data_IF_649317380376
#
_entry.id   IF_649317380376
#
_cell.length_a   1.000
_cell.length_b   1.000
_cell.length_c   1.000
_cell.angle_alpha   90.00
_cell.angle_beta   90.00
_cell.angle_gamma   90.00
#
_symmetry.space_group_name_H-M   'P 1'
#
loop_
_entity.id
_entity.type
_entity.pdbx_description
1 polymer ?
#
# COMPACT_ATOMS: atom_id res chain seq x y z
N UNK A 1 10.99 72.86 -2.91
CA UNK A 1 11.86 71.53 -2.97
C UNK A 1 10.71 70.71 -2.69
N UNK A 2 10.25 70.01 -3.25
CA UNK A 2 9.40 68.62 -3.52
C UNK A 2 9.61 67.60 -2.91
N UNK A 3 9.57 66.98 -1.91
CA UNK A 3 10.13 65.74 -1.25
C UNK A 3 9.04 64.45 -2.09
N UNK A 4 9.72 63.47 -2.44
CA UNK A 4 9.16 62.39 -3.73
C UNK A 4 9.44 61.20 -2.31
N UNK A 5 8.12 60.97 -1.79
CA UNK A 5 7.92 59.01 -1.23
C UNK A 5 8.28 58.04 -2.18
N UNK A 6 9.47 57.43 -2.17
CA UNK A 6 9.44 55.87 -2.70
C UNK A 6 8.75 54.91 -2.28
N UNK A 7 7.68 54.68 -2.80
CA UNK A 7 6.45 53.53 -2.60
C UNK A 7 7.68 52.28 -2.79
N UNK A 8 7.75 51.45 -1.88
CA UNK A 8 8.44 50.04 -1.64
C UNK A 8 7.09 49.52 -2.10
N UNK A 9 7.04 48.78 -3.28
CA UNK A 9 6.41 47.73 -4.17
C UNK A 9 6.82 46.46 -3.08
N UNK A 10 6.41 46.16 -2.39
CA UNK A 10 6.57 44.22 -1.76
C UNK A 10 5.29 43.81 -3.09
N UNK A 11 6.23 43.07 -4.01
CA UNK A 11 6.16 42.43 -4.54
C UNK A 11 5.84 40.92 -3.60
N UNK A 12 4.29 40.92 -3.76
CA UNK A 12 3.70 39.41 -3.15
C UNK A 12 4.23 38.34 -3.77
N UNK A 13 5.52 37.56 -3.44
CA UNK A 13 5.63 36.42 -4.10
C UNK A 13 3.84 35.58 -4.38
N UNK A 14 4.03 35.77 -6.00
CA UNK A 14 2.97 34.90 -6.89
C UNK A 14 3.55 33.61 -6.31
N UNK A 15 2.70 33.14 -5.60
CA UNK A 15 2.29 31.58 -5.19
C UNK A 15 2.20 30.92 -6.53
N UNK A 16 2.94 30.32 -6.74
CA UNK A 16 3.89 29.17 -8.04
C UNK A 16 2.61 28.46 -7.40
N UNK A 17 1.01 28.55 -8.68
CA UNK A 17 0.02 28.07 -8.58
C UNK A 17 0.47 26.41 -8.75
N UNK A 18 0.23 25.85 -7.90
CA UNK A 18 0.43 24.05 -7.73
C UNK A 18 0.18 23.30 -9.10
N UNK A 19 1.53 23.11 -10.06
CA UNK A 19 0.88 23.08 -11.38
C UNK A 19 0.42 22.11 -11.74
N UNK A 20 0.48 21.32 -12.79
CA UNK A 20 -0.27 19.94 -13.17
C UNK A 20 0.91 18.69 -12.88
N UNK A 21 0.52 17.29 -13.22
CA UNK A 21 1.25 16.06 -12.69
C UNK A 21 0.63 15.52 -14.41
N UNK A 22 1.12 14.90 -14.84
CA UNK A 22 1.40 14.37 -16.31
C UNK A 22 2.27 13.39 -16.23
N UNK A 23 1.08 11.87 -16.78
CA UNK A 23 1.90 10.49 -16.81
C UNK A 23 2.15 10.88 -18.35
N UNK A 24 2.65 10.47 -18.91
CA UNK A 24 2.68 10.04 -20.51
C UNK A 24 3.55 9.21 -20.57
N UNK A 25 2.68 8.14 -21.10
CA UNK A 25 3.37 6.50 -21.47
C UNK A 25 2.71 6.14 -22.82
N UNK A 26 3.85 5.87 -23.39
CA UNK A 26 3.98 5.21 -24.57
C UNK A 26 3.53 3.33 -24.14
N UNK A 27 2.19 3.34 -24.64
CA UNK A 27 1.65 1.61 -24.64
C UNK A 27 1.81 0.94 -25.22
N UNK A 28 2.13 1.21 -26.55
CA UNK A 28 2.77 0.31 -27.50
C UNK A 28 3.77 1.16 -29.09
N UNK A 29 4.33 0.47 -29.56
CA UNK A 29 4.75 1.36 -30.33
C UNK A 29 5.37 0.37 -31.46
N UNK A 30 5.35 0.80 -32.66
CA UNK A 30 5.67 0.01 -33.77
C UNK A 30 6.68 0.86 -34.91
N UNK A 31 7.07 -0.12 -36.16
CA UNK A 31 8.12 0.79 -36.67
C UNK A 31 7.44 1.79 -37.68
N UNK A 32 7.66 3.27 -37.36
CA UNK A 32 6.91 3.93 -38.01
C UNK A 32 5.92 5.10 -37.26
N UNK A 33 5.23 4.04 -35.86
CA UNK A 33 4.18 4.76 -35.28
C UNK A 33 4.27 4.03 -33.71
N UNK A 34 3.67 4.49 -33.32
CA UNK A 34 3.36 4.23 -31.24
C UNK A 34 1.97 5.17 -30.63
N UNK A 35 1.80 4.17 -29.69
CA UNK A 35 0.69 4.45 -28.77
C UNK A 35 0.70 5.74 -28.26
N UNK A 36 0.45 6.54 -27.57
CA UNK A 36 0.64 7.50 -26.36
C UNK A 36 -0.67 7.20 -25.84
N UNK A 37 -0.85 7.32 -24.25
CA UNK A 37 -2.18 7.73 -23.27
C UNK A 37 -1.35 8.69 -22.04
N UNK A 38 -2.12 9.68 -22.27
CA UNK A 38 -1.59 10.63 -21.24
C UNK A 38 -2.43 10.90 -20.06
N UNK A 39 -2.04 10.67 -18.83
CA UNK A 39 -3.10 11.28 -17.73
C UNK A 39 -2.35 12.86 -17.35
N UNK A 40 -3.61 13.65 -17.37
CA UNK A 40 -3.42 15.39 -16.63
C UNK A 40 -4.16 15.40 -15.21
N UNK A 41 -3.16 15.42 -14.25
CA UNK A 41 -3.89 15.70 -13.23
C UNK A 41 -3.81 17.27 -12.62
N UNK A 42 -4.99 17.76 -12.06
CA UNK A 42 -4.62 19.51 -11.84
C UNK A 42 -4.11 19.25 -10.20
N UNK A 43 -3.57 19.52 -9.77
CA UNK A 43 -2.86 19.76 -8.92
C UNK A 43 -3.39 21.20 -7.90
N UNK A 44 -3.49 21.89 -8.84
CA UNK A 44 -4.04 23.52 -8.41
C UNK A 44 -5.24 23.52 -8.48
N UNK A 45 -5.84 24.89 -8.13
CA UNK A 45 -7.27 25.44 -8.49
C UNK A 45 -8.08 24.76 -9.41
N UNK A 46 -9.18 24.26 -9.25
CA UNK A 46 -9.97 23.76 -9.92
C UNK A 46 -10.40 24.56 -11.38
N UNK A 47 -10.21 24.37 -12.65
CA UNK A 47 -10.06 24.41 -14.08
C UNK A 47 -11.83 24.12 -14.60
N UNK A 48 -11.95 25.16 -15.69
CA UNK A 48 -12.75 24.53 -16.57
C UNK A 48 -13.07 25.12 -17.56
N UNK A 49 -12.27 24.12 -18.34
CA UNK A 49 -11.66 24.63 -19.48
C UNK A 49 -10.16 24.49 -19.79
N UNK A 50 -9.44 23.41 -20.41
CA UNK A 50 -7.92 23.19 -20.24
C UNK A 50 -7.14 23.06 -21.43
N UNK A 51 -6.29 23.18 -21.59
CA UNK A 51 -4.98 22.85 -22.96
C UNK A 51 -3.75 22.73 -22.35
N UNK A 52 -3.46 21.23 -22.73
CA UNK A 52 -2.07 20.71 -22.42
C UNK A 52 -1.21 21.06 -23.65
N UNK A 53 -0.19 21.63 -23.37
CA UNK A 53 0.97 21.58 -24.44
C UNK A 53 2.04 20.59 -23.93
N UNK A 54 2.69 20.61 -25.08
CA UNK A 54 4.28 19.93 -24.84
C UNK A 54 4.90 20.09 -26.37
N UNK A 55 5.73 20.12 -26.35
CA UNK A 55 6.74 19.62 -27.49
C UNK A 55 7.53 18.26 -27.49
N UNK A 56 7.28 17.49 -29.13
CA UNK A 56 8.19 16.30 -29.28
C UNK A 56 9.43 16.96 -29.18
N UNK A 57 10.17 16.28 -28.95
CA UNK A 57 11.89 16.07 -28.61
C UNK A 57 12.11 15.83 -30.23
N UNK A 58 12.14 15.52 -30.83
CA UNK A 58 12.09 14.96 -32.42
C UNK A 58 11.25 15.21 -33.54
N UNK A 59 12.10 15.71 -34.48
CA UNK A 59 11.53 16.81 -35.40
C UNK A 59 10.37 15.74 -36.22
N UNK A 60 10.61 14.66 -36.61
CA UNK A 60 9.77 13.44 -37.09
C UNK A 60 8.90 13.17 -36.62
N UNK A 61 8.45 13.51 -35.15
CA UNK A 61 7.40 13.30 -34.34
C UNK A 61 6.25 13.66 -34.89
N UNK A 62 5.27 12.57 -35.34
CA UNK A 62 4.08 13.53 -35.99
C UNK A 62 2.39 13.02 -35.61
N UNK A 63 1.21 13.23 -34.79
CA UNK A 63 0.25 12.49 -34.87
C UNK A 63 -0.55 12.30 -35.65
N UNK A 64 -1.49 11.22 -35.88
CA UNK A 64 -1.92 10.88 -36.96
C UNK A 64 -2.94 9.99 -37.05
N UNK A 65 -3.32 9.73 -35.34
CA UNK A 65 -4.73 9.57 -34.95
C UNK A 65 -4.91 10.00 -33.79
N UNK A 66 -6.16 10.62 -33.01
CA UNK A 66 -6.49 11.14 -31.30
C UNK A 66 -7.60 10.67 -30.84
N UNK A 67 -7.82 11.27 -29.91
CA UNK A 67 -8.71 10.73 -28.88
C UNK A 67 -9.15 11.49 -27.77
N UNK A 68 -10.25 12.19 -27.07
CA UNK A 68 -10.48 12.58 -26.17
C UNK A 68 -10.25 13.77 -25.68
N UNK A 69 -9.49 14.37 -26.58
CA UNK A 69 -8.95 16.17 -26.89
C UNK A 69 -9.38 16.58 -28.37
N UNK A 70 -9.63 17.53 -28.58
CA UNK A 70 -9.11 18.48 -29.77
C UNK A 70 -7.60 18.91 -29.65
N UNK A 71 -7.02 18.09 -30.60
CA UNK A 71 -5.56 18.13 -30.99
C UNK A 71 -5.61 18.82 -32.11
N UNK A 72 -3.90 19.88 -32.08
CA UNK A 72 -3.23 19.90 -33.27
C UNK A 72 -1.89 20.38 -32.85
N UNK A 73 -1.00 19.71 -34.10
CA UNK A 73 0.34 19.95 -33.72
C UNK A 73 0.70 21.33 -35.56
N UNK A 74 1.73 21.84 -35.00
CA UNK A 74 2.85 22.59 -35.45
C UNK A 74 4.33 22.85 -35.13
N UNK A 75 4.61 22.13 -36.33
CA UNK A 75 5.91 21.18 -36.38
C UNK A 75 6.16 20.27 -34.73
N UNK A 76 7.11 20.84 -34.11
CA UNK A 76 7.50 20.05 -32.97
C UNK A 76 6.41 20.21 -31.77
N UNK A 77 5.54 21.43 -31.70
CA UNK A 77 4.71 22.04 -31.05
C UNK A 77 3.07 21.24 -30.96
N UNK A 78 2.79 20.52 -30.01
CA UNK A 78 2.04 19.89 -29.24
C UNK A 78 0.93 20.50 -28.70
N UNK A 79 -0.73 20.41 -29.16
CA UNK A 79 -1.41 21.77 -27.94
C UNK A 79 -2.88 19.96 -28.35
N UNK A 80 -3.50 19.89 -26.84
CA UNK A 80 -4.51 19.15 -26.53
C UNK A 80 -5.60 19.70 -25.89
N UNK A 81 -6.59 20.14 -26.70
CA UNK A 81 -7.76 20.94 -25.69
C UNK A 81 -9.23 19.88 -25.48
N UNK A 82 -9.31 20.05 -23.92
CA UNK A 82 -10.66 19.63 -23.34
C UNK A 82 -11.77 18.93 -24.48
N UNK A 83 -12.84 18.81 -24.58
CA UNK A 83 -13.95 18.41 -24.57
C UNK A 83 -14.77 18.99 -23.82
N UNK A 84 -15.96 19.23 -24.40
CA UNK A 84 -16.93 19.83 -23.33
C UNK A 84 -17.45 18.89 -22.40
N UNK A 85 -17.41 17.13 -22.27
CA UNK A 85 -17.21 16.32 -21.23
C UNK A 85 -16.73 16.04 -20.57
N UNK A 86 -15.53 16.39 -20.40
CA UNK A 86 -13.83 16.13 -19.53
C UNK A 86 -13.32 18.06 -19.58
N UNK A 87 -13.90 19.14 -19.66
CA UNK A 87 -13.47 20.58 -19.65
C UNK A 87 -13.30 20.47 -17.54
N UNK A 88 -14.08 19.85 -17.11
CA UNK A 88 -14.10 19.90 -15.63
C UNK A 88 -12.62 19.32 -15.00
N UNK A 89 -11.70 19.92 -14.08
CA UNK A 89 -10.98 19.12 -13.80
C UNK A 89 -10.66 20.16 -12.26
N UNK A 90 -11.40 19.54 -11.28
CA UNK A 90 -11.18 19.54 -9.57
C UNK A 90 -9.58 19.90 -9.35
N UNK A 91 -9.97 19.88 -8.34
CA UNK A 91 -8.25 19.58 -7.58
C UNK A 91 -7.95 18.42 -7.23
N UNK A 92 -6.88 17.68 -7.69
CA UNK A 92 -6.42 16.24 -8.42
C UNK A 92 -7.37 15.83 -9.39
N UNK A 93 -8.14 15.93 -9.85
CA UNK A 93 -9.28 15.66 -10.83
C UNK A 93 -8.12 15.18 -11.91
N UNK A 94 -8.44 14.46 -12.63
CA UNK A 94 -8.06 13.43 -13.67
C UNK A 94 -8.78 13.78 -15.02
N UNK A 95 -8.05 13.82 -16.29
CA UNK A 95 -8.45 13.68 -17.73
C UNK A 95 -7.35 12.43 -18.11
N UNK A 96 -8.23 11.55 -18.89
CA UNK A 96 -7.45 10.44 -19.28
C UNK A 96 -7.23 11.17 -21.15
N UNK A 97 -6.31 11.11 -22.38
CA UNK A 97 -6.07 11.69 -23.18
C UNK A 97 -5.33 10.99 -24.20
N UNK A 98 -5.40 10.16 -25.48
CA UNK A 98 -4.12 9.89 -25.75
C UNK A 98 -4.18 10.10 -27.68
N UNK A 99 -3.23 9.21 -28.34
CA UNK A 99 -3.21 9.54 -29.36
C UNK A 99 -2.04 8.35 -30.25
N UNK A 100 -2.11 7.74 -31.54
CA UNK A 100 -1.40 7.33 -32.21
C UNK A 100 -0.48 8.43 -32.79
N UNK A 101 1.03 8.39 -32.54
CA UNK A 101 2.07 9.29 -33.49
C UNK A 101 3.01 8.19 -34.80
N UNK A 102 3.55 8.91 -35.23
CA UNK A 102 4.31 8.29 -36.16
C UNK A 102 6.07 8.81 -36.02
N UNK A 103 6.77 8.60 -36.20
CA UNK A 103 8.07 8.70 -36.01
C UNK A 103 9.06 8.12 -36.92
N UNK A 104 10.22 8.80 -37.33
CA UNK A 104 11.64 8.14 -37.94
C UNK A 104 12.71 8.20 -37.14
N UNK A 105 13.67 7.31 -36.78
CA UNK A 105 15.19 7.14 -36.35
C UNK A 105 14.65 7.14 -34.75
N UNK A 106 14.30 7.97 -34.07
CA UNK A 106 14.31 7.51 -32.70
C UNK A 106 12.57 8.24 -32.40
N UNK A 107 12.28 7.92 -31.07
CA UNK A 107 10.87 8.27 -30.40
C UNK A 107 11.31 8.67 -28.99
N UNK A 108 11.85 10.17 -28.42
CA UNK A 108 12.05 10.13 -27.35
C UNK A 108 10.91 11.32 -26.55
N UNK A 109 10.56 10.83 -25.48
CA UNK A 109 9.29 11.11 -25.13
C UNK A 109 9.51 12.64 -24.39
N UNK A 110 8.26 13.35 -24.34
CA UNK A 110 8.16 15.12 -24.13
C UNK A 110 8.59 15.04 -22.42
N UNK A 111 9.87 16.04 -22.36
CA UNK A 111 10.27 16.09 -20.96
C UNK A 111 8.96 17.28 -20.00
N UNK A 112 8.47 18.33 -20.87
CA UNK A 112 7.74 19.08 -19.96
C UNK A 112 6.27 19.85 -21.01
N UNK A 113 5.53 19.96 -19.96
CA UNK A 113 4.00 19.95 -20.40
C UNK A 113 3.62 21.24 -19.35
N UNK A 114 2.44 21.91 -19.91
CA UNK A 114 1.79 23.16 -19.64
C UNK A 114 1.06 22.67 -19.63
N UNK A 115 -0.41 22.99 -18.65
CA UNK A 115 -1.78 22.75 -18.37
C UNK A 115 -2.00 24.55 -18.39
N UNK A 116 -2.57 24.88 -19.42
CA UNK A 116 -3.46 26.41 -19.33
C UNK A 116 -1.98 27.39 -19.40
N UNK A 117 -1.03 27.14 -19.74
CA UNK A 117 0.61 28.39 -19.71
C UNK A 117 1.00 27.52 -18.92
N UNK A 118 0.77 27.19 -17.82
CA UNK A 118 1.54 27.20 -16.41
C UNK A 118 2.38 25.77 -16.69
N UNK A 119 3.69 25.77 -15.88
CA UNK A 119 4.33 24.28 -16.38
C UNK A 119 3.81 22.77 -15.34
N UNK A 120 4.19 22.10 -15.80
CA UNK A 120 3.59 20.88 -15.05
C UNK A 120 4.90 20.44 -14.10
N UNK A 121 4.90 21.08 -12.43
CA UNK A 121 6.39 20.45 -11.79
C UNK A 121 5.57 19.57 -10.87
N UNK A 122 4.54 18.97 -10.99
CA UNK A 122 4.28 17.58 -10.14
C UNK A 122 4.61 16.04 -10.59
N UNK A 123 5.94 16.08 -11.19
CA UNK A 123 6.69 15.25 -12.03
C UNK A 123 6.26 14.77 -13.19
N UNK A 124 6.61 15.23 -14.26
CA UNK A 124 6.51 14.34 -15.31
C UNK A 124 7.36 12.86 -14.96
N UNK A 125 6.72 11.96 -15.29
CA UNK A 125 7.64 10.67 -15.08
C UNK A 125 7.64 9.72 -16.88
N UNK A 126 8.88 10.11 -16.76
CA UNK A 126 9.43 9.78 -18.13
C UNK A 126 9.30 8.31 -18.33
N UNK A 127 8.73 7.12 -19.16
CA UNK A 127 9.34 6.18 -19.38
C UNK A 127 9.65 6.11 -20.46
N UNK A 128 11.19 5.85 -20.50
CA UNK A 128 11.94 5.69 -22.02
C UNK A 128 11.76 4.16 -22.43
N UNK A 129 12.16 4.43 -23.80
CA UNK A 129 12.54 3.27 -24.31
C UNK A 129 13.44 3.15 -25.34
N UNK A 130 14.84 2.43 -24.97
CA UNK A 130 16.14 2.58 -25.74
C UNK A 130 15.90 2.16 -27.09
N UNK A 131 17.06 2.77 -27.67
CA UNK A 131 17.33 2.40 -29.50
C UNK A 131 18.47 1.52 -29.49
N UNK A 132 18.11 0.72 -30.75
CA UNK A 132 18.68 -0.72 -30.95
C UNK A 132 19.10 -0.52 -32.04
N UNK A 133 20.61 -1.07 -31.94
CA UNK A 133 21.83 -1.70 -32.75
C UNK A 133 21.35 -2.43 -33.92
N UNK A 134 22.13 -3.08 -34.64
CA UNK A 134 21.72 -4.03 -35.76
C UNK A 134 21.73 -5.42 -35.85
N UNK A 135 21.42 -6.53 -34.24
CA UNK A 135 21.30 -7.90 -34.01
C UNK A 135 19.56 -8.01 -33.81
N UNK A 136 18.59 -8.19 -34.43
CA UNK A 136 17.14 -8.22 -33.86
C UNK A 136 17.30 -8.55 -31.76
N UNK A 137 16.86 -7.18 -31.03
CA UNK A 137 16.62 -7.65 -29.46
C UNK A 137 14.99 -8.57 -29.94
N UNK A 138 15.17 -9.25 -28.99
CA UNK A 138 14.38 -10.20 -28.41
C UNK A 138 13.28 -8.85 -27.72
N UNK A 139 12.08 -8.23 -27.63
CA UNK A 139 10.88 -7.41 -27.30
C UNK A 139 11.33 -7.86 -25.88
N UNK A 140 12.07 -6.77 -24.36
CA UNK A 140 11.54 -7.38 -23.43
C UNK A 140 10.35 -6.97 -22.95
N UNK A 141 9.42 -7.83 -22.55
CA UNK A 141 8.24 -7.86 -21.63
C UNK A 141 8.13 -8.09 -20.31
N UNK A 142 7.31 -6.91 -19.68
CA UNK A 142 6.94 -7.16 -18.18
C UNK A 142 6.31 -8.34 -18.01
N UNK A 143 6.46 -8.88 -17.45
CA UNK A 143 5.77 -9.96 -16.55
C UNK A 143 3.79 -9.60 -17.10
N UNK A 144 3.38 -10.78 -17.06
CA UNK A 144 1.90 -10.97 -17.79
C UNK A 144 1.66 -11.58 -16.25
N UNK A 145 0.92 -10.90 -15.40
CA UNK A 145 0.01 -11.19 -14.27
C UNK A 145 -1.14 -11.61 -14.34
N UNK A 146 -1.94 -12.66 -13.82
CA UNK A 146 -3.28 -13.02 -13.67
C UNK A 146 -3.44 -14.05 -12.36
N UNK A 147 -4.45 -13.23 -12.06
CA UNK A 147 -5.19 -13.68 -10.78
C UNK A 147 -5.93 -15.52 -11.31
N UNK A 148 -5.68 -16.15 -10.08
CA UNK A 148 -6.46 -17.92 -10.22
C UNK A 148 -7.06 -17.71 -9.04
N UNK A 149 -6.65 -17.17 -7.65
CA UNK A 149 -7.43 -16.92 -6.57
C UNK A 149 -6.74 -16.09 -5.81
N UNK A 150 -7.57 -15.04 -4.95
CA UNK A 150 -9.41 -15.54 -4.76
C UNK A 150 -10.07 -14.93 -5.79
N UNK A 151 -11.43 -15.59 -6.15
CA UNK A 151 -12.66 -15.03 -7.17
C UNK A 151 -12.98 -13.23 -6.36
N UNK A 152 -12.78 -12.46 -7.49
CA UNK A 152 -13.29 -11.13 -7.37
C UNK A 152 -14.56 -11.48 -6.74
N UNK A 153 -14.69 -10.10 -5.29
CA UNK A 153 -15.76 -10.78 -4.88
C UNK A 153 -15.87 -11.75 -3.83
N UNK A 154 -14.95 -12.61 -3.20
CA UNK A 154 -14.76 -13.93 -2.68
C UNK A 154 -15.26 -13.21 -1.01
N UNK A 155 -15.93 -14.12 -0.18
CA UNK A 155 -15.86 -14.12 0.90
C UNK A 155 -15.68 -15.45 1.57
N UNK A 156 -14.33 -15.18 2.50
CA UNK A 156 -13.70 -15.98 3.41
C UNK A 156 -14.29 -15.15 4.82
N UNK A 157 -14.03 -16.82 6.04
CA UNK A 157 -14.14 -16.74 7.44
C UNK A 157 -13.08 -16.66 8.30
N UNK A 158 -12.96 -15.42 9.53
CA UNK A 158 -12.07 -16.16 10.18
C UNK A 158 -12.56 -17.12 11.55
N UNK A 159 -11.72 -18.01 12.28
CA UNK A 159 -10.06 -17.90 11.66
C UNK A 159 -10.22 -18.74 10.58
N UNK A 160 -9.21 -18.92 9.76
CA UNK A 160 -8.87 -19.22 8.05
C UNK A 160 -8.14 -18.43 7.61
N UNK A 161 -7.55 -19.11 6.26
CA UNK A 161 -6.78 -18.46 5.27
C UNK A 161 -7.30 -18.10 4.07
N UNK A 162 -6.99 -17.16 3.42
CA UNK A 162 -7.35 -16.71 1.90
C UNK A 162 -6.51 -17.66 1.36
N UNK A 163 -6.83 -18.28 -0.02
CA UNK A 163 -5.92 -19.03 -0.84
C UNK A 163 -5.22 -18.14 -2.03
N UNK A 164 -3.88 -17.68 -2.22
CA UNK A 164 -3.62 -16.47 -2.69
C UNK A 164 -2.95 -17.41 -4.22
N UNK A 165 -2.66 -17.17 -5.32
CA UNK A 165 -3.12 -17.63 -6.24
C UNK A 165 -2.73 -17.19 -7.97
N UNK A 166 -2.11 -16.96 -8.63
CA UNK A 166 -1.79 -16.18 -9.66
C UNK A 166 -0.73 -17.08 -10.73
N UNK A 167 -0.80 -16.99 -12.00
CA UNK A 167 0.05 -16.81 -13.13
C UNK A 167 0.86 -15.74 -13.06
N UNK A 168 1.96 -15.98 -13.35
CA UNK A 168 2.98 -15.31 -14.23
C UNK A 168 3.83 -15.61 -15.34
N UNK A 169 4.22 -14.62 -16.53
CA UNK A 169 4.70 -15.18 -17.70
C UNK A 169 5.45 -14.32 -18.35
N UNK A 170 6.84 -14.52 -18.99
CA UNK A 170 7.58 -13.73 -19.33
C UNK A 170 7.59 -13.75 -20.77
N UNK A 171 7.92 -12.74 -21.92
CA UNK A 171 8.23 -13.82 -23.16
C UNK A 171 9.54 -13.50 -23.04
N UNK A 172 10.33 -14.31 -24.51
CA UNK A 172 11.77 -13.52 -25.09
C UNK A 172 13.15 -14.66 -24.26
N UNK A 173 12.36 -15.70 -23.61
CA UNK A 173 13.57 -16.46 -22.74
C UNK A 173 13.84 -16.02 -21.57
N UNK A 174 13.00 -15.07 -21.21
CA UNK A 174 13.62 -14.85 -20.28
C UNK A 174 12.80 -15.27 -18.56
N UNK A 175 12.92 -15.28 -17.27
CA UNK A 175 12.41 -15.48 -16.31
C UNK A 175 11.99 -15.24 -15.41
N UNK A 176 10.60 -15.10 -14.56
CA UNK A 176 10.41 -14.38 -13.50
C UNK A 176 11.15 -14.52 -12.41
N UNK A 177 11.46 -13.50 -11.72
CA UNK A 177 12.46 -13.98 -10.49
C UNK A 177 11.70 -13.64 -9.05
N UNK A 178 10.67 -13.07 -9.06
CA UNK A 178 9.83 -12.98 -8.01
C UNK A 178 8.42 -12.83 -8.92
N UNK A 179 7.54 -12.93 -7.43
CA UNK A 179 6.45 -12.82 -7.56
C UNK A 179 5.89 -12.48 -6.13
N UNK A 180 5.07 -11.22 -5.79
CA UNK A 180 4.72 -10.42 -4.08
C UNK A 180 3.45 -10.54 -4.24
N UNK A 181 2.63 -11.19 -3.14
CA UNK A 181 0.83 -11.03 -3.04
C UNK A 181 1.08 -9.77 -1.72
N UNK A 182 0.10 -8.81 -2.08
CA UNK A 182 -0.03 -7.74 -1.05
C UNK A 182 -1.36 -7.28 -0.67
N UNK A 183 -1.62 -7.21 0.62
CA UNK A 183 -2.69 -6.47 1.17
C UNK A 183 -3.05 -4.99 0.95
N UNK A 184 -3.73 -4.32 0.62
CA UNK A 184 -3.81 -2.63 1.19
C UNK A 184 -2.14 -2.20 0.75
N UNK A 185 -1.61 -2.75 0.12
CA UNK A 185 0.16 -1.67 -0.34
C UNK A 185 0.94 -2.92 0.65
N UNK A 186 0.54 -3.63 1.40
CA UNK A 186 1.42 -4.67 2.12
C UNK A 186 1.90 -6.02 1.95
N UNK A 187 2.67 -6.21 1.50
CA UNK A 187 3.32 -7.31 1.63
C UNK A 187 2.81 -8.85 2.35
N UNK A 188 1.95 -9.41 2.02
CA UNK A 188 1.89 -10.43 2.93
C UNK A 188 2.54 -11.58 2.51
N UNK A 189 2.99 -12.35 1.25
CA UNK A 189 3.71 -13.23 1.35
C UNK A 189 4.29 -13.06 -0.05
N UNK A 190 5.13 -13.88 -0.75
CA UNK A 190 6.11 -14.09 -1.56
C UNK A 190 5.55 -15.39 -1.94
N UNK A 191 5.09 -15.53 -3.44
CA UNK A 191 4.42 -16.79 -4.29
C UNK A 191 5.68 -17.73 -4.22
N UNK A 192 5.28 -19.16 -4.14
CA UNK A 192 6.04 -19.89 -4.35
C UNK A 192 5.60 -20.54 -5.45
N UNK A 193 6.50 -21.04 -6.54
CA UNK A 193 6.24 -22.17 -8.02
C UNK A 193 5.56 -22.29 -7.63
N UNK A 194 4.65 -23.33 -7.81
CA UNK A 194 4.37 -25.03 -7.71
C UNK A 194 4.22 -25.93 -8.71
N UNK A 195 3.70 -25.47 -9.85
CA UNK A 195 3.77 -25.67 -11.49
C UNK A 195 4.19 -24.96 -12.98
N UNK A 196 4.89 -25.12 -13.56
CA UNK A 196 5.17 -23.97 -14.58
C UNK A 196 4.75 -22.92 -14.22
N UNK A 197 4.17 -22.09 -14.95
CA UNK A 197 3.73 -20.22 -14.61
C UNK A 197 2.84 -19.77 -13.60
N UNK A 198 2.85 -20.84 -12.34
CA UNK A 198 1.72 -20.61 -11.30
C UNK A 198 2.58 -20.48 -10.34
N UNK A 199 1.69 -19.46 -9.16
CA UNK A 199 2.71 -19.26 -7.97
C UNK A 199 1.67 -18.89 -7.04
N UNK A 200 1.76 -19.90 -5.51
CA UNK A 200 0.62 -20.16 -4.24
C UNK A 200 1.38 -19.32 -3.08
N UNK A 201 0.67 -18.77 -2.30
CA UNK A 201 0.87 -18.46 -1.36
C UNK A 201 -1.03 -18.40 -0.10
N UNK A 202 -0.77 -18.88 0.74
CA UNK A 202 -1.45 -18.77 1.94
C UNK A 202 -1.48 -17.22 2.52
N UNK A 203 -2.42 -16.21 3.06
CA UNK A 203 -2.53 -15.57 3.91
C UNK A 203 -3.57 -15.68 4.81
N UNK A 204 -3.29 -15.37 6.09
CA UNK A 204 -3.96 -15.47 7.26
C UNK A 204 -4.75 -13.89 7.45
N UNK A 205 -6.02 -13.33 7.22
CA UNK A 205 -5.88 -12.28 7.18
C UNK A 205 -6.67 -12.40 8.78
N UNK A 206 -6.19 -10.46 9.16
CA UNK A 206 -6.43 -10.31 10.82
C UNK A 206 -7.79 -10.55 11.45
N UNK A 207 -8.07 -11.25 12.36
CA UNK A 207 -9.16 -11.37 13.06
C UNK A 207 -9.66 -9.95 13.34
N UNK A 208 -11.06 -9.76 12.99
CA UNK A 208 -12.03 -8.59 12.86
C UNK A 208 -12.25 -8.83 14.42
N UNK A 209 -13.32 -7.75 14.62
CA UNK A 209 -14.44 -8.05 15.57
C UNK A 209 -15.84 -8.99 15.36
N UNK A 210 -16.22 -9.87 16.31
CA UNK A 210 -17.35 -10.33 16.07
C UNK A 210 -18.55 -10.01 15.28
N UNK A 211 -19.29 -10.78 14.56
CA UNK A 211 -20.35 -10.27 13.53
C UNK A 211 -19.89 -9.04 12.36
N UNK A 212 -18.71 -8.67 12.33
CA UNK A 212 -18.24 -8.09 11.31
C UNK A 212 -17.84 -8.24 9.89
N UNK A 213 -17.43 -7.75 8.81
CA UNK A 213 -17.31 -7.74 7.72
C UNK A 213 -16.03 -6.71 7.13
N UNK A 214 -14.91 -6.68 7.27
CA UNK A 214 -14.14 -6.07 6.64
C UNK A 214 -13.46 -6.26 4.66
N UNK A 215 -13.43 -5.45 4.15
CA UNK A 215 -12.85 -5.59 2.68
C UNK A 215 -12.11 -5.07 2.65
N UNK A 216 -11.16 -5.87 2.10
CA UNK A 216 -9.54 -6.08 1.69
C UNK A 216 -9.02 -5.81 0.13
N UNK A 217 -8.27 -4.80 -0.04
CA UNK A 217 -7.58 -4.66 -1.98
C UNK A 217 -6.62 -5.69 -2.00
N UNK A 218 -6.61 -6.53 -2.73
CA UNK A 218 -6.05 -7.63 -3.13
C UNK A 218 -4.71 -6.86 -4.43
N UNK A 219 -3.50 -6.99 -4.24
CA UNK A 219 -2.41 -6.81 -5.09
C UNK A 219 -1.44 -8.04 -5.66
N UNK A 220 -1.28 -8.69 -7.04
CA UNK A 220 -0.34 -9.29 -7.20
C UNK A 220 0.71 -8.70 -8.39
N UNK A 221 2.01 -8.51 -8.04
CA UNK A 221 2.68 -8.33 -8.96
C UNK A 221 4.31 -9.24 -8.94
N UNK A 222 4.71 -9.41 -10.55
CA UNK A 222 5.69 -10.09 -10.81
C UNK A 222 7.08 -9.48 -11.10
N UNK A 223 8.58 -9.53 -10.53
CA UNK A 223 9.48 -9.26 -10.92
C UNK A 223 10.41 -10.33 -11.95
N UNK A 224 11.02 -9.90 -12.65
CA UNK A 224 11.79 -10.66 -14.08
C UNK A 224 13.47 -10.08 -13.90
N UNK A 225 13.93 -11.41 -14.37
CA UNK A 225 15.26 -11.08 -14.39
C UNK A 225 16.27 -9.80 -15.49
N UNK A 226 15.00 -9.06 -15.79
CA UNK A 226 15.46 -7.92 -16.65
C UNK A 226 15.15 -6.85 -15.72
N UNK A 227 15.04 -6.86 -14.38
CA UNK A 227 14.64 -5.95 -13.29
C UNK A 227 12.96 -5.35 -13.87
N UNK A 228 12.09 -5.70 -14.78
CA UNK A 228 10.95 -5.11 -15.03
C UNK A 228 10.02 -6.45 -13.98
N UNK A 229 9.04 -5.67 -13.91
CA UNK A 229 7.72 -5.92 -12.99
C UNK A 229 6.21 -5.79 -13.90
N UNK A 230 5.47 -6.65 -13.83
CA UNK A 230 4.06 -6.57 -14.50
C UNK A 230 3.25 -6.98 -12.46
N UNK A 231 1.78 -6.68 -12.93
CA UNK A 231 0.75 -6.57 -11.82
C UNK A 231 -0.28 -6.83 -12.54
N UNK A 232 -1.17 -7.80 -11.91
CA UNK A 232 -2.55 -7.96 -12.58
C UNK A 232 -3.75 -6.60 -11.46
N UNK A 233 -4.45 -6.50 -12.14
CA UNK A 233 -5.47 -5.37 -11.94
C UNK A 233 -6.16 -6.18 -10.48
N UNK A 234 -5.88 -4.79 -9.49
CA UNK A 234 -6.73 -5.15 -7.67
C UNK A 234 -7.83 -6.00 -7.69
N UNK A 235 -7.50 -6.90 -6.91
CA UNK A 235 -9.02 -8.05 -6.48
C UNK A 235 -9.38 -6.98 -4.76
N UNK A 236 -10.87 -7.59 -4.68
CA UNK A 236 -11.51 -6.69 -3.66
C UNK A 236 -12.00 -8.63 -3.16
N UNK A 237 -11.79 -8.50 -1.56
CA UNK A 237 -12.39 -9.78 -0.66
C UNK A 237 -12.83 -9.54 0.28
N UNK A 238 -13.68 -9.91 0.70
CA UNK A 238 -14.18 -9.59 1.86
C UNK A 238 -14.31 -10.87 2.96
N UNK A 239 -13.82 -10.30 4.07
CA UNK A 239 -13.29 -11.15 5.25
C UNK A 239 -15.03 -11.60 6.62
N UNK A 240 -14.95 -12.15 6.48
CA UNK A 240 -16.37 -12.05 7.83
C UNK A 240 -15.85 -12.87 8.99
N UNK A 241 -15.57 -11.93 10.17
CA UNK A 241 -15.40 -12.72 11.21
C UNK A 241 -17.07 -13.32 11.66
N UNK A 242 -17.23 -14.21 11.78
CA UNK A 242 -18.36 -14.61 12.83
C UNK A 242 -18.70 -14.33 13.77
N UNK A 243 -20.33 -14.24 14.16
CA UNK A 243 -21.01 -13.88 15.15
C UNK A 243 -20.20 -14.93 17.04
N UNK A 244 -19.75 -14.49 17.40
CA UNK A 244 -19.95 -15.52 18.80
C UNK A 244 -21.61 -16.41 18.72
N UNK A 245 -21.46 -17.32 18.29
CA UNK A 245 -22.21 -18.27 18.92
C UNK A 245 -22.83 -18.95 20.07
N UNK A 246 -22.52 -17.68 20.94
CA UNK A 246 -22.83 -18.30 22.91
C UNK A 246 -22.52 -16.91 23.53
N UNK A 247 -22.77 -17.44 24.98
CA UNK A 247 -22.61 -16.20 25.83
C UNK A 247 -21.07 -16.19 26.17
N UNK A 248 -20.21 -15.42 25.77
CA UNK A 248 -18.83 -14.63 26.23
C UNK A 248 -18.31 -14.92 27.74
N UNK A 249 -17.68 -16.11 27.81
CA UNK A 249 -17.13 -16.47 28.87
C UNK A 249 -15.72 -15.38 29.18
N UNK A 250 -15.48 -14.70 30.18
CA UNK A 250 -13.99 -14.44 30.26
C UNK A 250 -13.19 -15.13 30.14
N UNK A 251 -11.28 -14.83 29.53
CA UNK A 251 -10.55 -15.88 29.41
C UNK A 251 -10.39 -15.92 30.96
N UNK A 252 -9.47 -17.24 31.16
CA UNK A 252 -8.86 -17.82 32.47
C UNK A 252 -7.39 -17.46 32.42
N UNK A 253 -7.06 -16.95 33.45
CA UNK A 253 -5.32 -16.45 33.37
C UNK A 253 -5.07 -17.10 35.01
N UNK A 254 -3.76 -17.54 35.03
CA UNK A 254 -3.07 -18.24 36.21
C UNK A 254 -1.72 -17.16 36.07
N UNK A 255 -1.17 -16.45 36.87
CA UNK A 255 -0.22 -15.71 37.15
C UNK A 255 0.58 -17.19 38.12
N UNK A 256 1.88 -17.48 37.35
CA UNK A 256 2.49 -18.29 38.30
C UNK A 256 3.87 -17.61 38.42
N UNK A 257 4.53 -18.00 39.27
CA UNK A 257 6.52 -17.59 38.74
C UNK A 257 6.96 -18.78 39.51
N UNK A 258 8.49 -18.84 39.21
CA UNK A 258 8.82 -19.60 40.37
C UNK A 258 8.39 -19.61 41.67
N UNK A 259 8.23 -21.21 41.98
CA UNK A 259 7.20 -21.31 42.87
C UNK A 259 6.75 -20.94 44.50
N UNK A 260 6.17 -20.89 45.49
CA UNK A 260 5.48 -20.03 46.02
C UNK A 260 6.42 -19.49 47.38
N UNK A 261 6.20 -18.49 48.30
CA UNK A 261 7.10 -17.55 48.89
C UNK A 261 8.64 -17.73 49.08
N UNK A 262 9.05 -17.31 47.31
CA UNK A 262 10.54 -17.46 47.08
C UNK A 262 10.85 -15.49 47.82
N UNK A 263 11.81 -15.83 48.79
CA UNK A 263 12.91 -14.48 49.42
C UNK A 263 13.94 -14.67 48.06
N UNK A 264 13.86 -13.27 47.46
CA UNK A 264 15.14 -13.08 46.39
C UNK A 264 16.05 -12.18 47.30
N UNK A 265 17.14 -12.09 46.62
CA UNK A 265 18.62 -11.35 47.06
C UNK A 265 18.83 -10.33 46.34
N UNK A 266 18.93 -9.56 46.50
CA UNK A 266 19.37 -8.04 45.50
C UNK A 266 20.63 -8.24 44.47
N UNK A 267 20.58 -7.22 43.36
CA UNK A 267 19.22 -7.05 42.71
C UNK A 267 18.63 -7.65 42.05
N UNK A 268 17.63 -8.06 42.25
CA UNK A 268 16.55 -9.05 41.53
C UNK A 268 15.56 -8.72 40.46
N UNK A 269 15.64 -8.80 39.38
CA UNK A 269 14.79 -8.97 38.21
C UNK A 269 14.07 -10.31 38.41
N UNK A 270 12.78 -10.09 38.86
CA UNK A 270 11.63 -11.15 38.82
C UNK A 270 11.03 -11.36 37.48
N UNK A 271 10.70 -12.66 36.90
CA UNK A 271 9.92 -13.04 35.89
C UNK A 271 8.73 -13.67 36.36
N UNK A 272 7.56 -13.20 35.77
CA UNK A 272 6.01 -13.90 36.05
C UNK A 272 5.74 -14.28 34.93
N UNK A 273 4.74 -15.07 35.38
CA UNK A 273 4.68 -16.57 33.73
C UNK A 273 3.04 -15.84 34.29
N UNK A 274 2.78 -15.89 32.99
CA UNK A 274 1.20 -15.63 32.61
C UNK A 274 0.92 -16.74 31.69
N UNK A 275 -0.24 -17.82 32.65
CA UNK A 275 -0.75 -19.05 31.53
C UNK A 275 -2.34 -18.40 31.44
N UNK A 276 -2.46 -18.32 30.09
CA UNK A 276 -3.88 -18.02 29.83
C UNK A 276 -4.60 -19.00 28.89
N UNK A 277 -5.81 -19.08 29.13
CA UNK A 277 -6.81 -19.77 28.25
C UNK A 277 -8.31 -19.21 27.82
N UNK A 278 -8.87 -19.48 26.85
CA UNK A 278 -9.83 -18.38 26.56
C UNK A 278 -10.51 -20.55 25.83
N UNK A 279 -11.73 -20.70 26.54
CA UNK A 279 -12.40 -21.74 26.16
C UNK A 279 -13.75 -21.51 24.89
N UNK A 280 -13.60 -20.00 24.70
CA UNK A 280 -14.92 -19.70 23.71
C UNK A 280 -14.57 -20.04 22.41
N UNK A 281 -14.95 -21.07 21.57
CA UNK A 281 -14.83 -21.08 20.11
C UNK A 281 -14.61 -20.39 18.91
N UNK A 282 -13.31 -19.58 18.68
CA UNK A 282 -13.47 -18.63 17.75
C UNK A 282 -12.74 -17.72 18.35
N UNK A 283 -12.84 -17.40 19.74
CA UNK A 283 -12.36 -16.25 20.80
C UNK A 283 -11.17 -16.55 20.77
N UNK A 284 -10.43 -14.98 20.90
CA UNK A 284 -8.64 -14.85 20.66
C UNK A 284 -8.34 -13.97 22.09
N UNK A 285 -7.58 -13.77 22.60
CA UNK A 285 -6.77 -12.96 23.92
C UNK A 285 -6.25 -12.14 22.76
N UNK A 286 -6.89 -11.17 23.25
CA UNK A 286 -6.63 -9.67 22.64
C UNK A 286 -5.03 -8.55 23.14
N UNK A 287 -6.12 -8.68 24.52
CA UNK A 287 -4.34 -8.19 25.26
C UNK A 287 -4.30 -8.79 26.60
N UNK A 288 -2.98 -8.51 26.87
CA UNK A 288 -2.34 -9.24 28.22
C UNK A 288 -2.03 -8.01 28.91
N UNK A 289 -2.36 -7.64 30.13
CA UNK A 289 -1.79 -6.20 31.18
C UNK A 289 -1.50 -6.80 32.62
N UNK A 290 -0.25 -6.78 32.97
CA UNK A 290 0.08 -6.78 34.07
C UNK A 290 0.13 -5.79 34.84
N UNK A 291 -0.47 -6.00 36.34
CA UNK A 291 -0.30 -5.18 37.47
C UNK A 291 0.56 -4.92 38.72
N UNK A 292 0.89 -3.83 39.14
CA UNK A 292 1.27 -3.78 40.75
C UNK A 292 0.43 -2.54 41.30
N UNK A 293 -0.24 -3.84 42.16
CA UNK A 293 -1.83 -2.87 42.79
C UNK A 293 -2.78 -2.64 41.78
N UNK A 294 -2.81 -1.27 41.88
CA UNK A 294 -3.63 -0.60 40.95
C UNK A 294 -3.00 -0.10 39.63
N UNK A 295 -1.35 -0.17 40.10
CA UNK A 295 -0.71 0.48 38.71
C UNK A 295 -0.17 -0.30 37.20
N UNK A 296 -0.39 -0.11 36.48
CA UNK A 296 -0.43 -1.21 35.26
C UNK A 296 0.92 -1.14 34.61
N UNK A 297 2.10 -2.24 34.83
CA UNK A 297 3.02 -2.04 34.60
C UNK A 297 3.11 -2.26 33.09
N UNK A 298 2.81 -2.96 32.28
CA UNK A 298 2.96 -3.58 30.78
C UNK A 298 1.72 -3.69 30.61
N UNK A 299 1.70 -3.84 28.86
CA UNK A 299 0.85 -4.10 27.67
C UNK A 299 1.50 -5.14 26.87
N UNK A 300 0.84 -6.57 26.26
CA UNK A 300 1.39 -7.29 25.56
C UNK A 300 -0.30 -7.18 24.86
N UNK A 301 -0.57 -6.46 23.36
CA UNK A 301 -1.30 -6.71 22.14
C UNK A 301 -0.89 -8.65 21.50
N UNK A 302 -2.21 -9.11 21.82
CA UNK A 302 -1.58 -10.38 21.02
C UNK A 302 -3.09 -10.66 20.06
N UNK A 303 -2.82 -11.87 19.51
CA UNK A 303 -4.32 -12.22 18.76
C UNK A 303 -4.03 -14.02 18.98
N UNK A 304 -3.13 -14.66 19.79
CA UNK A 304 -2.39 -15.82 19.85
C UNK A 304 -1.72 -15.83 21.35
N UNK A 305 -1.71 -17.16 21.46
CA UNK A 305 -1.10 -17.33 22.52
C UNK A 305 -1.11 -17.63 24.15
N UNK A 306 -1.42 -18.40 24.70
CA UNK A 306 -1.29 -19.35 26.15
C UNK A 306 -0.26 -19.07 27.27
N UNK A 307 0.40 -18.30 26.68
CA UNK A 307 2.05 -18.15 28.16
C UNK A 307 2.33 -16.96 27.45
N UNK A 308 2.76 -15.88 28.72
CA UNK A 308 2.75 -14.68 28.38
C UNK A 308 4.36 -14.69 29.14
N UNK A 309 5.43 -14.02 29.24
CA UNK A 309 6.40 -13.58 30.32
C UNK A 309 6.41 -12.01 30.64
N UNK A 310 6.64 -11.70 31.52
CA UNK A 310 7.36 -9.70 32.09
C UNK A 310 8.30 -10.70 33.11
N UNK A 311 9.12 -9.29 32.99
CA UNK A 311 10.26 -9.07 33.48
C UNK A 311 10.17 -7.86 34.74
N UNK A 312 10.10 -7.56 35.95
CA UNK A 312 10.42 -6.20 36.19
C UNK A 312 11.25 -6.65 37.51
N UNK A 313 11.81 -5.14 37.78
CA UNK A 313 12.66 -5.13 39.02
C UNK A 313 11.48 -4.68 40.68
N UNK A 314 12.12 -5.06 41.63
CA UNK A 314 11.62 -5.09 43.08
C UNK A 314 12.66 -4.45 43.59
N UNK A 315 12.59 -3.54 44.82
CA UNK A 315 13.32 -2.71 45.67
C UNK A 315 12.83 -3.44 47.07
N UNK A 316 14.37 -3.49 47.55
CA UNK A 316 13.93 -4.45 48.98
C UNK A 316 13.28 -3.84 50.35
N UNK A 317 12.63 -4.58 51.20
CA UNK A 317 11.56 -4.26 52.19
C UNK A 317 10.22 -3.73 51.60
N UNK A 318 9.73 -4.42 49.89
CA UNK A 318 8.68 -3.93 49.54
C UNK A 318 7.35 -5.37 49.15
N UNK A 319 6.28 -5.03 49.92
CA UNK A 319 5.78 -6.46 49.67
C UNK A 319 4.89 -5.82 48.46
N UNK A 320 4.95 -7.20 47.20
CA UNK A 320 4.61 -6.23 46.33
C UNK A 320 3.54 -7.22 45.62
N UNK A 321 2.31 -6.48 45.65
CA UNK A 321 1.14 -7.36 44.62
C UNK A 321 0.79 -7.29 42.95
N UNK A 322 0.99 -8.52 42.71
CA UNK A 322 1.12 -8.83 40.76
C UNK A 322 -0.68 -8.80 40.65
N UNK A 323 -1.25 -8.22 39.89
CA UNK A 323 -2.70 -9.36 38.72
C UNK A 323 -2.08 -9.47 37.39
N UNK A 324 -2.50 -10.46 36.52
CA UNK A 324 -2.53 -9.94 34.97
C UNK A 324 -4.15 -9.56 34.64
N UNK A 325 -4.50 -8.70 34.14
CA UNK A 325 -5.62 -8.78 32.69
C UNK A 325 -5.48 -9.15 31.64
N UNK A 326 -6.41 -10.15 31.49
CA UNK A 326 -6.73 -10.67 29.90
C UNK A 326 -7.41 -10.08 29.40
N UNK A 327 -7.58 -9.66 28.24
CA UNK A 327 -8.92 -9.59 27.36
C UNK A 327 -8.71 -10.33 26.23
N UNK A 328 -10.24 -10.69 25.84
CA UNK A 328 -10.66 -11.71 24.98
C UNK A 328 -11.18 -10.44 23.59
N UNK A 329 -11.27 -11.10 22.50
CA UNK A 329 -11.72 -10.31 21.72
C UNK A 329 -13.37 -10.12 21.29
N UNK A 330 -14.18 -10.36 22.20
CA UNK A 330 -15.37 -10.23 22.52
C UNK A 330 -15.62 -9.56 23.44
N UNK A 331 -14.79 -8.80 24.46
CA UNK A 331 -14.85 -7.96 25.40
C UNK A 331 -14.64 -8.67 26.84
N UNK A 332 -14.86 -9.90 27.12
CA UNK A 332 -14.36 -11.02 28.24
C UNK A 332 -13.12 -10.07 29.00
N UNK A 333 -13.43 -10.04 30.10
CA UNK A 333 -11.90 -9.75 30.75
C UNK A 333 -12.21 -10.57 32.02
N UNK A 334 -10.49 -11.45 32.38
CA UNK A 334 -10.04 -12.37 32.77
C UNK A 334 -9.45 -11.94 33.79
N UNK A 335 -9.38 -11.85 34.87
CA UNK A 335 -8.00 -11.51 36.03
C UNK A 335 -7.49 -13.00 36.95
N UNK A 336 -6.22 -12.24 37.21
CA UNK A 336 -5.62 -13.29 37.61
C UNK A 336 -5.41 -13.75 39.43
N UNK A 337 -5.76 -14.33 39.94
CA UNK A 337 -5.60 -14.34 41.55
C UNK A 337 -4.15 -13.14 41.35
N UNK A 338 -4.25 -12.60 42.86
CA UNK A 338 -3.29 -12.06 42.88
C UNK A 338 -1.54 -12.97 43.70
N UNK A 339 -1.10 -12.46 43.10
CA UNK A 339 0.53 -13.00 43.14
C UNK A 339 1.08 -11.91 44.35
N UNK A 340 1.54 -11.98 45.85
CA UNK A 340 2.52 -11.57 46.12
C UNK A 340 3.61 -11.81 46.83
N UNK A 341 4.77 -10.97 46.55
CA UNK A 341 6.17 -11.65 46.86
C UNK A 341 6.33 -10.29 48.01
N UNK A 342 7.51 -10.79 48.81
CA UNK A 342 8.05 -9.67 49.68
C UNK A 342 9.47 -9.64 49.82
N UNK A 343 10.71 -8.70 49.17
CA UNK A 343 11.97 -8.19 48.83
C UNK A 343 12.86 -8.08 50.50
N UNK A 344 12.80 -8.78 51.14
CA UNK A 344 14.19 -8.99 51.94
C UNK A 344 15.43 -8.54 51.86
#
# INVERSE_FOLDING_TARGET
MVAMMAAISHASAANAAAGCRVNYVVTSQWTGGFHADIAVTNLGDPVNGWTLRFAFPAVDQRLTQTWSATWAQAGQQVSATNLGWNATLGTNGSANIGFVGAWSGSNPIPASFTLNGVTCTGGVLPSVTPTRTTTPPVADWPAIVTWLSPTAGAVYTTPGTVPLAATATVGGGHSITSVSFRVDGVTVARGVRTTGDRFEALWTPPIGEPGTSTTFVLYVSAGTDQSLSGAAPPLLVTVVTPASTGTNHPPAVALSTPGGQTYFLEPTTVTLVADVADTDPGDLVSRVELYLGATRLAVTPTNSGQRYQFQTALSAGTSSTFTVRVHDSHGGIGISNPLTFTIR
#
